data_IF_171733061583
#
_entry.id   IF_171733061583
#
_cell.length_a   1.000
_cell.length_b   1.000
_cell.length_c   1.000
_cell.angle_alpha   90.00
_cell.angle_beta   90.00
_cell.angle_gamma   90.00
#
_symmetry.space_group_name_H-M   'P 1'
#
loop_
_entity.id
_entity.type
_entity.pdbx_description
1 polymer ?
#
# COMPACT_ATOMS: atom_id res chain seq x y z
N UNK A 1 -19.28 -42.53 1.33
CA UNK A 1 -20.07 -41.53 0.74
C UNK A 1 -20.03 -40.11 1.54
N UNK A 2 -20.88 -40.15 3.12
CA UNK A 2 -21.08 -38.71 3.72
C UNK A 2 -19.77 -38.42 4.53
N UNK A 3 -18.89 -39.30 4.54
CA UNK A 3 -17.25 -38.71 5.23
C UNK A 3 -16.78 -38.10 3.97
N UNK A 4 -16.80 -38.03 3.09
CA UNK A 4 -15.55 -37.22 1.87
C UNK A 4 -16.73 -35.56 1.95
N UNK A 5 -18.26 -35.97 1.55
CA UNK A 5 -18.60 -34.68 1.46
C UNK A 5 -18.85 -33.53 2.82
N UNK A 6 -18.44 -34.12 3.94
CA UNK A 6 -18.05 -33.50 5.00
C UNK A 6 -17.01 -32.82 5.07
N UNK A 7 -15.48 -33.80 4.72
CA UNK A 7 -14.55 -33.17 4.21
C UNK A 7 -14.59 -32.08 3.23
N UNK A 8 -15.06 -32.01 2.59
CA UNK A 8 -15.40 -30.63 1.73
C UNK A 8 -16.08 -29.98 1.77
N UNK A 9 -16.54 -30.10 2.93
CA UNK A 9 -17.37 -28.40 3.35
C UNK A 9 -17.12 -28.29 4.52
N UNK A 10 -15.95 -29.19 5.10
CA UNK A 10 -15.07 -28.15 5.46
C UNK A 10 -13.96 -27.31 5.37
N UNK A 11 -13.72 -27.39 4.02
CA UNK A 11 -12.65 -26.37 3.08
C UNK A 11 -13.36 -24.97 3.34
N UNK A 12 -14.85 -24.88 3.09
CA UNK A 12 -15.67 -23.41 3.11
C UNK A 12 -15.61 -22.81 4.82
N UNK A 13 -15.06 -23.74 6.24
CA UNK A 13 -15.00 -23.12 6.88
C UNK A 13 -13.99 -22.36 7.53
N UNK A 14 -14.14 -21.04 7.95
CA UNK A 14 -13.23 -19.46 8.15
C UNK A 14 -12.05 -19.96 8.45
N UNK A 15 -12.17 -20.69 9.44
CA UNK A 15 -11.16 -21.35 10.31
C UNK A 15 -9.63 -22.46 9.76
N UNK A 16 -10.53 -22.51 8.15
CA UNK A 16 -9.63 -22.80 7.56
C UNK A 16 -9.07 -21.92 6.16
N UNK A 17 -9.42 -20.80 6.00
CA UNK A 17 -9.16 -20.22 5.17
C UNK A 17 -8.04 -19.29 5.36
N UNK A 18 -6.77 -19.87 4.66
CA UNK A 18 -5.43 -18.89 5.08
C UNK A 18 -5.49 -16.98 4.22
N UNK A 19 -6.09 -16.85 3.47
CA UNK A 19 -7.07 -15.65 2.96
C UNK A 19 -7.50 -14.83 3.95
N UNK A 20 -8.32 -14.98 5.13
CA UNK A 20 -9.04 -14.16 5.77
C UNK A 20 -8.24 -13.68 6.66
N UNK A 21 -7.34 -14.45 7.27
CA UNK A 21 -6.23 -13.62 8.60
C UNK A 21 -5.66 -12.73 7.90
N UNK A 22 -5.17 -12.90 6.36
CA UNK A 22 -4.52 -11.98 5.66
C UNK A 22 -5.70 -10.10 5.64
N UNK A 23 -6.88 -10.73 5.52
CA UNK A 23 -7.97 -9.29 5.08
C UNK A 23 -8.41 -9.03 6.12
N UNK A 24 -8.19 -9.54 7.16
CA UNK A 24 -8.61 -9.23 8.74
C UNK A 24 -7.49 -8.17 9.09
N UNK A 25 -6.54 -8.75 8.98
CA UNK A 25 -5.20 -8.48 9.54
C UNK A 25 -4.67 -6.84 9.09
N UNK A 26 -4.67 -6.91 7.58
CA UNK A 26 -4.90 -5.60 6.71
C UNK A 26 -5.72 -4.82 6.76
N UNK A 27 -7.13 -4.69 7.49
CA UNK A 27 -7.82 -4.31 7.64
C UNK A 27 -7.93 -3.83 9.39
N UNK A 28 -7.31 -4.20 9.85
CA UNK A 28 -6.76 -3.82 11.64
C UNK A 28 -5.68 -3.13 11.44
N UNK A 29 -4.82 -2.95 10.76
CA UNK A 29 -3.52 -2.11 10.45
C UNK A 29 -3.87 -0.55 9.77
N UNK A 30 -4.69 -0.46 8.43
CA UNK A 30 -5.58 0.38 7.70
C UNK A 30 -6.16 1.18 8.94
N UNK A 31 -7.14 0.58 10.45
CA UNK A 31 -7.75 1.12 10.69
C UNK A 31 -7.14 2.02 11.93
N UNK A 32 -5.53 1.14 12.42
CA UNK A 32 -4.32 1.98 13.21
C UNK A 32 -3.83 3.03 12.92
N UNK A 33 -3.83 3.06 11.26
CA UNK A 33 -3.69 4.22 10.56
C UNK A 33 -4.35 5.57 10.47
N UNK A 34 -5.37 5.13 10.56
CA UNK A 34 -6.36 6.34 10.51
C UNK A 34 -5.92 7.52 11.28
N UNK A 35 -6.09 7.53 12.45
CA UNK A 35 -6.48 8.17 13.42
C UNK A 35 -5.37 9.54 12.83
N UNK A 36 -3.84 8.61 12.91
CA UNK A 36 -2.79 9.48 12.34
C UNK A 36 -2.45 10.45 10.80
N UNK A 37 -3.32 9.21 10.44
CA UNK A 37 -3.30 9.84 8.66
C UNK A 37 -4.42 11.44 8.58
N UNK A 38 -5.45 11.11 9.79
CA UNK A 38 -6.57 12.47 9.54
C UNK A 38 -6.20 13.58 10.10
N UNK A 39 -4.72 13.55 10.85
CA UNK A 39 -3.90 15.07 10.79
C UNK A 39 -3.52 15.16 9.81
N UNK A 40 -3.26 14.74 8.84
CA UNK A 40 -2.34 14.99 7.16
C UNK A 40 -3.47 15.33 6.70
N UNK A 41 -4.81 14.92 6.60
CA UNK A 41 -5.76 14.73 5.85
C UNK A 41 -5.71 13.74 4.69
N UNK A 42 -5.08 12.74 5.00
CA UNK A 42 -4.87 11.66 3.82
C UNK A 42 -5.96 10.14 4.24
N UNK A 43 -6.56 9.41 3.10
CA UNK A 43 -6.82 8.28 3.80
C UNK A 43 -5.19 7.02 3.50
N UNK A 44 -5.77 6.27 4.15
CA UNK A 44 -4.41 5.48 4.03
C UNK A 44 -3.99 4.84 2.06
N UNK A 45 -4.97 4.64 1.36
CA UNK A 45 -4.12 4.47 -0.19
C UNK A 45 -3.49 5.89 -0.55
N UNK A 46 -4.05 6.99 -0.06
CA UNK A 46 -3.64 7.98 -0.66
C UNK A 46 -1.93 8.57 0.40
N UNK A 47 -1.89 7.87 1.51
CA UNK A 47 -0.42 8.03 2.15
C UNK A 47 0.24 7.03 1.57
N UNK A 48 0.14 5.39 1.31
CA UNK A 48 0.52 4.88 0.59
C UNK A 48 1.25 5.33 -1.05
N UNK A 49 0.60 6.04 -1.76
CA UNK A 49 0.55 6.94 -3.05
C UNK A 49 1.83 8.46 -2.39
N UNK A 50 1.28 8.62 -1.55
CA UNK A 50 2.47 10.05 -1.34
C UNK A 50 4.20 9.37 -0.67
N UNK A 51 4.16 8.16 -0.28
CA UNK A 51 5.43 7.68 0.42
C UNK A 51 6.16 7.40 -0.98
N UNK A 52 5.63 6.71 -2.17
CA UNK A 52 6.28 6.91 -3.48
C UNK A 52 6.14 8.26 -3.71
N UNK A 53 5.71 9.00 -3.86
CA UNK A 53 6.18 10.13 -4.12
C UNK A 53 7.24 11.11 -3.43
N UNK A 54 7.28 10.70 -2.11
CA UNK A 54 8.39 11.50 -1.25
C UNK A 54 9.54 10.69 -1.51
N UNK A 55 9.56 9.36 -1.95
CA UNK A 55 11.16 8.52 -2.28
C UNK A 55 11.47 9.23 -4.17
N UNK A 56 10.33 9.22 -4.90
CA UNK A 56 10.50 9.53 -5.97
C UNK A 56 10.50 10.67 -7.03
N UNK A 57 9.71 11.86 -6.42
CA UNK A 57 9.42 12.97 -6.67
C UNK A 57 8.84 13.48 -7.29
N UNK A 58 9.65 12.68 -8.95
CA UNK A 58 8.78 12.57 -10.21
C UNK A 58 8.64 11.01 -10.52
N UNK A 59 7.22 10.71 -11.13
CA UNK A 59 6.93 9.44 -11.31
C UNK A 59 5.91 8.95 -12.49
N UNK A 60 5.72 8.26 -13.70
CA UNK A 60 5.06 8.13 -14.78
C UNK A 60 3.89 7.37 -13.73
N UNK A 61 2.57 7.17 -14.38
CA UNK A 61 1.35 6.86 -13.73
C UNK A 61 1.60 5.39 -13.47
N UNK A 62 1.53 4.72 -15.14
CA UNK A 62 2.17 3.33 -15.04
C UNK A 62 3.13 3.06 -13.76
N UNK A 63 4.46 3.56 -13.61
CA UNK A 63 5.40 3.35 -12.79
C UNK A 63 4.75 2.79 -11.46
N UNK A 64 3.66 4.30 -10.91
CA UNK A 64 2.79 3.99 -9.85
C UNK A 64 2.14 3.08 -9.86
N UNK A 65 1.53 2.47 -10.48
CA UNK A 65 0.57 1.89 -10.68
C UNK A 65 1.03 0.31 -10.22
N UNK A 66 2.23 -0.28 -10.43
CA UNK A 66 3.16 -1.40 -10.64
C UNK A 66 3.93 -1.14 -9.35
N UNK A 67 4.32 -0.06 -9.06
CA UNK A 67 4.85 0.11 -7.29
C UNK A 67 3.90 -0.32 -6.44
N UNK A 68 2.25 0.06 -6.43
CA UNK A 68 1.83 -0.08 -5.82
C UNK A 68 0.71 -1.22 -5.61
N UNK A 69 0.55 -1.90 -6.90
CA UNK A 69 -0.10 -3.42 -6.87
C UNK A 69 -1.47 -2.98 -7.32
N UNK A 70 -1.51 -1.58 -7.70
CA UNK A 70 -3.18 -1.00 -7.88
C UNK A 70 -3.66 -1.60 -9.07
N UNK A 71 -4.75 -1.08 -9.59
CA UNK A 71 -5.13 -1.26 -10.92
C UNK A 71 -5.34 0.58 -11.58
N UNK A 72 -5.19 1.10 -12.90
CA UNK A 72 -5.46 2.54 -13.10
C UNK A 72 -6.42 3.11 -12.69
N UNK A 73 -7.63 2.19 -12.76
CA UNK A 73 -9.31 2.97 -12.28
C UNK A 73 -9.05 3.48 -10.98
N UNK A 74 -8.68 2.36 -9.78
CA UNK A 74 -8.49 2.58 -8.31
C UNK A 74 -7.37 3.92 -7.92
N UNK A 75 -5.96 4.09 -8.95
CA UNK A 75 -5.40 5.16 -8.59
C UNK A 75 -5.94 6.26 -9.29
N UNK A 76 -6.80 6.69 -10.33
CA UNK A 76 -6.77 8.06 -10.69
C UNK A 76 -7.89 8.71 -10.05
N UNK A 77 -8.98 8.28 -9.29
CA UNK A 77 -9.61 9.11 -8.20
C UNK A 77 -8.84 9.40 -7.40
N UNK A 78 -7.39 8.65 -6.57
CA UNK A 78 -6.73 9.26 -5.45
C UNK A 78 -5.47 10.31 -5.88
N UNK A 79 -4.98 9.98 -7.08
CA UNK A 79 -4.18 11.13 -7.41
C UNK A 79 -5.27 12.19 -8.14
N UNK A 80 -6.53 12.22 -8.24
CA UNK A 80 -7.42 13.43 -8.53
C UNK A 80 -7.58 14.74 -7.16
N UNK A 81 -7.60 13.78 -6.36
CA UNK A 81 -8.20 14.35 -4.88
C UNK A 81 -6.65 14.68 -4.46
N UNK A 82 -5.86 14.00 -4.32
CA UNK A 82 -4.23 14.51 -3.92
C UNK A 82 -3.53 15.91 -4.80
N UNK A 83 -4.23 15.98 -6.22
CA UNK A 83 -4.09 17.04 -7.05
C UNK A 83 -4.86 18.33 -6.21
N UNK A 84 -6.29 18.00 -5.90
CA UNK A 84 -7.38 18.80 -5.13
C UNK A 84 -6.47 19.70 -4.14
N UNK A 85 -5.80 18.53 -3.26
CA UNK A 85 -4.78 18.71 -2.34
C UNK A 85 -3.91 19.81 -2.18
N UNK A 86 -3.46 19.98 -3.29
CA UNK A 86 -2.11 20.35 -3.46
C UNK A 86 -0.98 19.62 -3.46
N UNK A 87 -1.02 18.41 -3.21
CA UNK A 87 0.29 17.86 -2.74
C UNK A 87 0.81 17.05 -3.93
N UNK A 88 0.30 16.90 -5.11
CA UNK A 88 0.91 16.71 -6.35
C UNK A 88 0.43 17.28 -7.68
N UNK A 89 1.09 17.34 -8.80
CA UNK A 89 0.77 17.98 -10.06
C UNK A 89 0.84 16.62 -11.11
N UNK A 90 -0.28 16.64 -11.70
CA UNK A 90 -0.69 15.87 -12.99
C UNK A 90 -0.24 16.48 -14.16
N UNK A 91 0.63 16.00 -14.93
CA UNK A 91 1.21 16.65 -16.27
C UNK A 91 1.04 15.66 -17.24
N UNK A 92 0.94 15.91 -18.38
CA UNK A 92 1.37 14.77 -19.95
C UNK A 92 2.56 15.13 -19.81
N UNK A 93 3.25 14.03 -20.32
CA UNK A 93 4.75 14.03 -20.65
C UNK A 93 5.32 14.65 -22.30
N UNK A 94 5.78 15.41 -21.88
CA UNK A 94 6.38 16.36 -23.05
C UNK A 94 6.65 15.92 -24.35
N UNK A 95 7.26 14.68 -23.91
CA UNK A 95 7.72 13.58 -25.06
C UNK A 95 6.78 12.82 -25.91
N UNK A 96 5.87 11.97 -24.52
CA UNK A 96 4.87 11.51 -25.32
C UNK A 96 4.07 11.32 -24.31
N UNK A 97 3.27 11.69 -24.81
CA UNK A 97 0.83 13.02 -24.45
C UNK A 97 0.49 11.90 -24.26
N UNK A 98 0.18 10.80 -24.49
CA UNK A 98 -0.27 9.29 -23.96
C UNK A 98 0.41 9.46 -22.35
N UNK A 99 1.68 9.58 -21.46
CA UNK A 99 1.85 9.54 -20.97
C UNK A 99 1.68 10.58 -19.98
N UNK A 100 1.15 9.87 -18.77
CA UNK A 100 0.88 11.11 -17.56
C UNK A 100 2.15 11.08 -16.38
N UNK A 101 2.56 12.35 -16.35
CA UNK A 101 3.53 12.20 -15.02
C UNK A 101 2.77 13.15 -13.69
N UNK A 102 3.00 12.56 -12.40
CA UNK A 102 2.78 12.89 -11.60
C UNK A 102 3.69 13.52 -10.92
N UNK A 103 4.23 14.79 -10.42
CA UNK A 103 4.87 15.92 -9.64
C UNK A 103 4.67 15.65 -8.43
N UNK A 104 5.71 15.70 -7.62
CA UNK A 104 5.10 16.28 -5.83
C UNK A 104 5.33 17.45 -5.66
N UNK A 105 4.30 18.35 -5.74
CA UNK A 105 4.65 19.84 -4.91
C UNK A 105 5.19 20.22 -3.80
N UNK A 106 5.83 21.88 -4.08
CA UNK A 106 6.05 22.17 -2.41
C UNK A 106 5.71 21.94 -1.16
N UNK A 107 4.22 21.92 -1.44
CA UNK A 107 3.64 21.67 -0.03
C UNK A 107 3.15 20.23 -0.01
N UNK A 108 3.86 18.96 -1.18
CA UNK A 108 3.49 18.21 -1.07
C UNK A 108 4.87 17.53 0.18
N UNK A 109 6.12 18.01 -0.54
CA UNK A 109 7.35 18.07 0.21
C UNK A 109 7.28 18.26 1.40
N UNK A 110 6.97 19.65 1.61
CA UNK A 110 6.56 19.77 3.37
C UNK A 110 5.90 18.77 4.34
N UNK A 111 4.84 18.11 3.30
CA UNK A 111 3.88 17.23 4.14
C UNK A 111 4.35 16.07 4.65
N UNK A 112 5.79 15.97 4.20
CA UNK A 112 6.65 14.32 4.36
C UNK A 112 7.36 15.09 6.02
N UNK A 113 7.40 16.17 6.27
CA UNK A 113 7.90 16.56 7.60
C UNK A 113 7.10 16.12 8.68
N UNK A 114 6.08 16.30 8.24
CA UNK A 114 4.92 15.70 9.31
C UNK A 114 4.39 13.97 9.47
N UNK A 115 4.05 14.18 7.92
CA UNK A 115 3.97 12.36 7.93
C UNK A 115 4.93 11.35 8.59
N UNK A 116 6.40 11.95 9.02
CA UNK A 116 7.35 10.59 9.79
C UNK A 116 7.24 10.50 10.85
N UNK A 117 6.37 11.17 11.12
CA UNK A 117 5.65 10.86 13.08
C UNK A 117 4.61 9.59 12.84
N UNK A 118 4.03 9.20 11.73
CA UNK A 118 2.97 7.95 11.63
C UNK A 118 3.67 6.89 11.46
N UNK A 119 4.69 6.88 11.02
CA UNK A 119 5.88 5.35 11.53
C UNK A 119 6.42 5.61 12.63
N UNK A 120 6.78 6.72 13.39
CA UNK A 120 7.29 6.50 14.79
C UNK A 120 6.58 6.83 15.65
N UNK A 121 5.32 7.01 15.76
CA UNK A 121 3.97 6.72 16.78
C UNK A 121 3.66 4.88 16.58
N UNK A 122 3.54 4.60 15.15
CA UNK A 122 3.42 3.49 15.64
C UNK A 122 4.31 2.05 15.60
N UNK A 123 5.80 2.66 15.59
CA UNK A 123 6.97 2.22 16.79
C UNK A 123 7.46 1.74 17.88
N UNK A 124 5.91 2.58 18.74
CA UNK A 124 6.31 3.08 19.95
C UNK A 124 5.55 1.35 20.56
N UNK A 125 4.53 1.06 19.89
CA UNK A 125 4.18 -0.03 20.17
C UNK A 125 3.44 -1.05 18.99
N UNK A 126 5.14 -1.93 18.72
CA UNK A 126 4.63 -2.78 17.85
C UNK A 126 3.73 -4.15 18.43
N UNK A 127 3.05 -4.62 17.08
CA UNK A 127 2.50 -6.15 16.90
C UNK A 127 3.16 -7.32 17.11
N UNK A 128 4.60 -6.81 16.46
CA UNK A 128 5.49 -7.89 15.72
C UNK A 128 6.92 -7.68 16.63
N UNK A 129 7.30 -8.81 16.57
CA UNK A 129 8.57 -8.27 16.73
C UNK A 129 9.63 -8.16 15.35
N UNK A 130 11.12 -7.68 15.48
CA UNK A 130 11.72 -7.06 14.15
C UNK A 130 11.63 -8.58 13.69
N UNK A 131 12.11 -9.80 14.02
CA UNK A 131 12.26 -11.19 13.37
C UNK A 131 10.85 -11.11 12.36
N UNK A 132 9.73 -11.50 13.43
CA UNK A 132 8.67 -12.09 12.68
C UNK A 132 8.02 -11.09 11.49
N UNK A 133 8.12 -9.12 11.83
CA UNK A 133 7.93 -8.84 11.24
C UNK A 133 8.46 -8.80 9.31
N UNK A 134 9.80 -9.15 9.25
CA UNK A 134 10.80 -9.41 8.69
C UNK A 134 9.67 -10.57 7.59
N UNK A 135 9.42 -11.97 8.49
CA UNK A 135 8.60 -13.42 7.90
C UNK A 135 7.49 -12.90 7.17
N UNK A 136 6.86 -11.93 8.22
CA UNK A 136 5.67 -11.25 7.97
C UNK A 136 5.83 -11.29 6.58
N UNK A 137 6.82 -10.08 6.18
CA UNK A 137 6.81 -9.29 4.95
C UNK A 137 7.28 -10.25 3.38
N UNK A 138 7.72 -10.91 4.06
CA UNK A 138 8.67 -11.83 3.00
C UNK A 138 7.48 -12.84 2.42
N UNK A 139 6.63 -13.22 3.64
CA UNK A 139 5.00 -14.23 2.74
C UNK A 139 4.43 -13.59 2.61
N UNK A 140 3.85 -12.19 2.41
CA UNK A 140 3.06 -11.39 1.82
C UNK A 140 3.31 -11.05 0.48
N UNK A 141 4.71 -10.64 0.45
CA UNK A 141 5.55 -10.39 -0.85
C UNK A 141 5.50 -11.71 -1.61
N UNK A 142 5.75 -12.62 -1.16
CA UNK A 142 5.61 -14.02 -1.96
C UNK A 142 4.32 -14.16 -2.45
N UNK A 143 2.83 -13.90 -1.52
CA UNK A 143 1.73 -14.46 -2.33
C UNK A 143 1.42 -12.96 -3.38
N UNK A 144 2.05 -11.88 -3.61
CA UNK A 144 1.53 -10.37 -4.79
C UNK A 144 2.48 -11.10 -5.69
N UNK A 145 3.36 -12.45 -5.53
CA UNK A 145 4.39 -12.50 -6.52
C UNK A 145 3.87 -13.66 -7.70
N UNK A 146 2.96 -14.23 -6.50
CA UNK A 146 2.50 -15.51 -7.49
C UNK A 146 3.16 -16.84 -6.93
N UNK A 147 3.69 -16.84 -5.46
CA UNK A 147 4.59 -17.84 -5.01
C UNK A 147 6.04 -17.50 -5.15
N UNK A 148 6.34 -16.93 -6.20
CA UNK A 148 8.23 -16.59 -6.57
C UNK A 148 8.16 -16.24 -5.02
N UNK A 149 9.54 -16.80 -4.89
CA UNK A 149 10.69 -15.74 -4.41
C UNK A 149 11.01 -14.28 -4.68
N UNK A 150 11.19 -13.54 -3.60
CA UNK A 150 12.07 -12.42 -4.19
C UNK A 150 13.45 -12.30 -4.30
N UNK A 151 14.43 -11.51 -5.01
CA UNK A 151 15.39 -11.67 -4.59
C UNK A 151 15.86 -10.60 -3.14
N UNK A 152 17.01 -11.13 -3.00
CA UNK A 152 17.25 -10.46 -1.65
C UNK A 152 17.10 -8.84 -1.91
N UNK A 153 17.39 -8.26 -3.08
CA UNK A 153 17.08 -6.84 -3.84
C UNK A 153 16.02 -6.27 -3.47
N UNK A 154 14.69 -6.59 -3.46
CA UNK A 154 13.76 -6.38 -3.30
C UNK A 154 12.90 -6.10 -2.35
N UNK A 155 13.43 -6.95 -0.85
CA UNK A 155 13.39 -6.17 0.70
C UNK A 155 13.58 -5.29 1.25
N UNK A 156 14.65 -4.48 0.73
CA UNK A 156 15.64 -3.33 1.41
C UNK A 156 14.54 -1.89 0.93
#
# INVERSE_FOLDING_TARGET
>A
MKKNEQQIYDLLLLKNQSCFPTYAAANKIIRRYQPLLKELDLTYTQYVVMMVMWEKEVVNEKDLVNSLYLQANTLAPLLKKLKQKGYIDINKDNKDKRNIVISLTKEGKELKDKAVNVPLTLAQEPWLTVEEAKEDRRLLYKIIHDGKELKDEDCD
#
